data_IF_707290290038
#
_entry.id   IF_707290290038
#
_cell.length_a   1.000
_cell.length_b   1.000
_cell.length_c   1.000
_cell.angle_alpha   90.00
_cell.angle_beta   90.00
_cell.angle_gamma   90.00
#
_symmetry.space_group_name_H-M   'P 1'
#
loop_
_entity.id
_entity.type
_entity.pdbx_description
1 polymer ?
#
# COMPACT_ATOMS: atom_id res chain seq x y z
N UNK A 1 -1.16 -8.91 42.81
CA UNK A 1 -0.78 -8.38 41.59
C UNK A 1 -0.99 -9.92 40.94
N UNK A 2 -2.04 -9.37 40.07
CA UNK A 2 -2.18 -10.23 39.14
C UNK A 2 -1.29 -9.83 37.49
N UNK A 3 -0.07 -10.67 37.05
CA UNK A 3 0.23 -10.28 36.18
C UNK A 3 -0.81 -11.11 35.01
N UNK A 4 -1.19 -9.95 34.57
CA UNK A 4 -1.99 -10.22 32.71
C UNK A 4 -0.66 -11.00 31.77
N UNK A 5 -0.90 -12.30 32.08
CA UNK A 5 -0.12 -12.61 31.05
C UNK A 5 -0.65 -12.32 29.29
N UNK A 6 0.00 -11.79 28.82
CA UNK A 6 -0.87 -11.04 27.39
C UNK A 6 -0.53 -12.14 26.58
N UNK A 7 -1.97 -12.21 25.85
CA UNK A 7 -2.03 -13.51 24.86
C UNK A 7 -0.74 -13.20 23.95
N UNK A 8 -0.09 -14.55 23.34
CA UNK A 8 0.94 -14.43 22.87
C UNK A 8 0.70 -15.60 21.57
N UNK A 9 1.46 -14.73 20.45
CA UNK A 9 1.00 -15.89 19.32
C UNK A 9 2.53 -17.36 19.40
N UNK A 10 2.95 -17.71 20.42
CA UNK A 10 3.39 -18.74 21.45
C UNK A 10 2.15 -19.60 21.55
N UNK A 11 0.84 -18.83 22.43
CA UNK A 11 -0.17 -19.95 22.62
C UNK A 11 -0.94 -20.48 21.85
N UNK A 12 -0.50 -20.36 20.47
CA UNK A 12 -1.06 -21.04 19.35
C UNK A 12 -0.56 -22.29 18.91
N UNK A 13 0.03 -22.84 19.41
CA UNK A 13 1.08 -23.87 19.50
C UNK A 13 0.26 -25.09 18.59
N UNK A 14 -0.98 -25.22 18.87
CA UNK A 14 -1.34 -26.13 18.12
C UNK A 14 -2.79 -25.64 16.84
N UNK A 15 -2.77 -24.08 16.56
CA UNK A 15 -3.64 -23.72 15.44
C UNK A 15 -2.56 -23.36 14.53
N UNK A 16 -1.52 -23.94 14.13
CA UNK A 16 -1.12 -23.59 12.90
C UNK A 16 -1.44 -23.59 11.51
N UNK A 17 -2.41 -24.10 11.21
CA UNK A 17 -3.29 -24.00 9.60
C UNK A 17 -3.99 -22.46 10.19
N UNK A 18 -4.05 -22.20 11.23
CA UNK A 18 -5.23 -20.89 11.26
C UNK A 18 -3.86 -20.01 10.92
N UNK A 19 -2.64 -20.21 11.84
CA UNK A 19 -2.01 -19.34 11.43
C UNK A 19 -1.16 -19.14 10.21
N UNK A 20 -1.01 -20.26 9.52
CA UNK A 20 -0.44 -20.39 8.37
C UNK A 20 -1.50 -19.42 6.91
N UNK A 21 -2.87 -19.13 7.57
CA UNK A 21 -4.45 -18.66 6.62
C UNK A 21 -4.32 -17.31 7.10
N UNK A 22 -4.05 -16.90 8.06
CA UNK A 22 -3.94 -15.46 8.46
C UNK A 22 -2.87 -14.98 8.36
N UNK A 23 -1.67 -15.48 8.38
CA UNK A 23 -0.23 -14.35 7.49
C UNK A 23 -0.87 -14.25 5.91
N UNK A 24 -0.85 -15.45 5.57
CA UNK A 24 -1.62 -15.40 3.58
C UNK A 24 -2.59 -14.42 3.31
N UNK A 25 -3.64 -14.08 4.22
CA UNK A 25 -4.79 -13.08 3.80
C UNK A 25 -4.21 -11.77 4.48
N UNK A 26 -3.39 -11.65 5.38
CA UNK A 26 -2.55 -10.22 5.77
C UNK A 26 -1.72 -9.75 4.81
N UNK A 27 -0.76 -10.54 3.80
CA UNK A 27 -0.30 -10.38 2.89
C UNK A 27 -1.60 -10.04 1.77
N UNK A 28 -2.22 -10.93 1.45
CA UNK A 28 -3.42 -10.50 0.11
C UNK A 28 -3.94 -9.42 0.08
N UNK A 29 -4.40 -8.90 1.77
CA UNK A 29 -4.89 -7.49 1.89
C UNK A 29 -4.08 -6.35 1.53
N UNK A 30 -2.79 -6.46 1.72
CA UNK A 30 -1.59 -5.43 1.61
C UNK A 30 -1.42 -5.66 -0.02
N UNK A 31 -1.42 -6.96 -0.80
CA UNK A 31 -2.08 -6.86 -1.84
C UNK A 31 -2.71 -5.99 -2.74
N UNK A 32 -4.35 -5.99 -2.52
CA UNK A 32 -5.00 -5.16 -2.49
C UNK A 32 -5.22 -4.06 -2.50
N UNK A 33 -4.46 -3.69 -1.26
CA UNK A 33 -4.38 -2.15 -0.88
C UNK A 33 -3.16 -1.84 -1.65
N UNK A 34 -2.57 -2.07 -2.33
CA UNK A 34 -1.15 -1.76 -3.61
C UNK A 34 -2.46 -2.04 -4.82
N UNK A 35 -3.33 -2.42 -5.52
CA UNK A 35 -4.03 -2.33 -6.44
C UNK A 35 -5.42 -0.68 -6.35
N UNK A 36 -5.46 -0.73 -4.98
CA UNK A 36 -6.24 0.59 -4.72
C UNK A 36 -5.14 1.75 -4.64
N UNK A 37 -4.03 2.18 -4.28
CA UNK A 37 -3.19 2.29 -4.97
C UNK A 37 -2.83 3.42 -5.94
N UNK A 38 -2.62 2.08 -7.06
CA UNK A 38 -2.28 2.24 -8.39
C UNK A 38 -3.91 2.86 -9.09
N UNK A 39 -5.20 2.74 -8.61
CA UNK A 39 -6.21 3.20 -9.32
C UNK A 39 -6.19 4.48 -8.61
N UNK A 40 -6.09 4.97 -7.58
CA UNK A 40 -6.00 6.20 -6.90
C UNK A 40 -5.27 7.15 -7.68
N UNK A 41 -4.02 6.55 -7.83
CA UNK A 41 -2.99 7.18 -8.63
C UNK A 41 -3.75 7.88 -9.68
N UNK A 42 -4.31 6.82 -10.33
CA UNK A 42 -4.64 7.34 -11.77
C UNK A 42 -6.03 8.14 -12.04
N UNK A 43 -6.82 8.28 -10.69
CA UNK A 43 -8.03 9.04 -10.68
C UNK A 43 -7.46 10.55 -10.32
N UNK A 44 -5.68 11.06 -9.62
CA UNK A 44 -5.12 11.96 -9.36
C UNK A 44 -4.62 12.31 -10.56
N UNK A 45 -4.02 11.81 -11.46
CA UNK A 45 -3.98 12.20 -12.88
C UNK A 45 -4.83 12.66 -13.57
N UNK A 46 -6.21 12.04 -13.55
CA UNK A 46 -6.97 12.28 -14.62
C UNK A 46 -7.43 13.52 -14.07
N UNK A 47 -7.68 13.69 -12.58
CA UNK A 47 -8.02 15.06 -12.03
C UNK A 47 -7.41 16.37 -12.57
N UNK A 48 -6.09 16.11 -12.15
CA UNK A 48 -5.02 17.30 -12.82
C UNK A 48 -4.95 17.19 -13.84
N UNK A 49 -5.18 16.29 -15.32
CA UNK A 49 -5.40 16.67 -16.43
C UNK A 49 -6.82 17.67 -16.37
N UNK A 50 -7.52 17.48 -16.31
CA UNK A 50 -9.40 17.94 -16.68
C UNK A 50 -8.69 19.01 -15.88
N UNK A 51 -7.83 19.78 -14.75
CA UNK A 51 -7.72 21.30 -14.17
C UNK A 51 -7.19 21.78 -15.08
N UNK A 52 -5.97 21.47 -15.88
CA UNK A 52 -4.87 21.94 -16.89
C UNK A 52 -6.09 22.23 -17.99
N UNK A 53 -6.14 21.09 -18.49
CA UNK A 53 -7.46 21.27 -19.42
C UNK A 53 -8.61 22.41 -19.46
N UNK A 54 -9.07 23.20 -18.45
CA UNK A 54 -10.22 23.74 -17.35
C UNK A 54 -9.08 25.34 -17.91
N UNK A 55 -7.91 25.05 -17.28
CA UNK A 55 -7.21 26.29 -16.95
C UNK A 55 -6.85 27.05 -18.55
N UNK A 56 -6.39 26.07 -19.04
CA UNK A 56 -5.85 26.05 -21.12
C UNK A 56 -7.12 27.06 -21.67
N UNK A 57 -8.42 26.47 -21.31
CA UNK A 57 -9.40 26.70 -22.42
C UNK A 57 -10.00 28.12 -21.90
N UNK A 58 -9.57 28.90 -20.42
CA UNK A 58 -9.68 29.72 -20.15
C UNK A 58 -8.72 31.01 -20.25
N UNK A 59 -6.95 30.84 -20.69
CA UNK A 59 -6.18 31.84 -20.88
C UNK A 59 -6.51 32.53 -22.21
N UNK A 60 -7.61 32.30 -22.88
CA UNK A 60 -7.81 33.29 -24.03
C UNK A 60 -6.53 32.85 -25.11
N UNK A 61 -6.55 34.37 -25.80
CA UNK A 61 -5.40 34.54 -26.91
C UNK A 61 -4.42 35.56 -26.41
N UNK A 62 -3.09 35.30 -25.83
CA UNK A 62 -1.88 35.88 -25.25
C UNK A 62 -1.69 37.63 -25.83
N UNK A 63 -2.45 37.76 -27.18
CA UNK A 63 -2.42 39.28 -27.31
C UNK A 63 -3.18 40.57 -26.86
N UNK A 64 -4.70 40.07 -27.41
CA UNK A 64 -5.57 41.28 -26.43
C UNK A 64 -5.09 41.07 -24.90
N UNK A 65 -5.59 40.40 -24.21
CA UNK A 65 -5.30 39.68 -22.69
C UNK A 65 -4.34 40.57 -22.00
N UNK A 66 -3.16 40.70 -22.56
CA UNK A 66 -1.81 41.11 -22.02
C UNK A 66 -2.37 42.64 -21.64
N UNK A 67 -3.37 43.51 -22.35
CA UNK A 67 -3.47 45.34 -22.36
C UNK A 67 -4.14 44.95 -21.29
N UNK A 68 -5.54 44.26 -21.69
CA UNK A 68 -6.82 44.07 -20.63
C UNK A 68 -6.52 43.64 -19.75
N UNK A 69 -5.65 42.44 -18.70
CA UNK A 69 -4.83 41.86 -18.09
C UNK A 69 -4.13 43.42 -17.04
N UNK A 70 -3.52 43.77 -17.59
CA UNK A 70 -2.61 45.52 -17.21
C UNK A 70 -3.91 46.28 -16.77
N UNK A 71 -5.07 46.58 -17.80
CA UNK A 71 -6.25 47.32 -17.20
C UNK A 71 -7.20 46.99 -16.74
N UNK A 72 -7.40 46.25 -16.22
CA UNK A 72 -8.58 45.47 -15.39
C UNK A 72 -8.51 44.87 -14.23
N UNK A 73 -8.51 45.22 -12.86
CA UNK A 73 -8.17 44.53 -12.06
C UNK A 73 -9.09 42.79 -11.77
N UNK A 74 -10.65 42.99 -12.46
CA UNK A 74 -11.29 41.99 -12.48
C UNK A 74 -10.89 40.72 -13.23
N UNK A 75 -9.99 41.13 -14.53
CA UNK A 75 -9.47 40.33 -15.24
C UNK A 75 -8.08 39.99 -14.72
N UNK A 76 -7.26 41.00 -14.16
CA UNK A 76 -5.78 40.38 -13.44
C UNK A 76 -6.28 39.07 -12.58
N UNK A 77 -7.24 39.65 -12.05
CA UNK A 77 -7.97 38.28 -10.29
C UNK A 77 -8.29 37.42 -10.72
N UNK A 78 -8.87 37.78 -11.98
CA UNK A 78 -9.87 36.27 -12.73
C UNK A 78 -8.50 35.28 -12.93
N UNK A 79 -6.95 35.72 -13.76
CA UNK A 79 -5.71 35.03 -14.27
C UNK A 79 -4.88 34.73 -12.86
N UNK A 80 -5.03 35.28 -12.30
CA UNK A 80 -4.65 34.89 -10.66
C UNK A 80 -5.16 33.68 -10.31
N UNK A 81 -6.81 33.13 -10.34
CA UNK A 81 -7.71 31.76 -10.13
C UNK A 81 -7.20 31.11 -10.66
N UNK A 82 -6.79 31.13 -11.82
CA UNK A 82 -6.49 30.06 -13.46
C UNK A 82 -5.40 30.21 -12.69
N UNK A 83 -4.45 30.49 -12.35
CA UNK A 83 -2.95 30.14 -12.18
C UNK A 83 -2.69 29.74 -10.50
N UNK A 84 -3.95 30.13 -9.70
CA UNK A 84 -4.17 29.00 -8.84
C UNK A 84 -4.48 27.29 -8.80
N UNK A 85 -5.28 27.68 -9.85
CA UNK A 85 -5.86 26.21 -9.99
C UNK A 85 -4.73 25.52 -10.88
N UNK A 86 -4.20 26.00 -11.79
CA UNK A 86 -2.96 25.11 -12.23
C UNK A 86 -1.87 24.33 -11.20
N UNK A 87 -1.50 25.50 -10.50
CA UNK A 87 -0.89 25.12 -9.12
C UNK A 87 -1.85 23.87 -8.63
N UNK A 88 -2.71 23.86 -8.28
CA UNK A 88 -3.83 22.97 -7.50
C UNK A 88 -3.34 21.45 -8.34
N UNK A 89 -3.50 21.79 -10.15
CA UNK A 89 -3.41 20.55 -10.60
C UNK A 89 -2.06 20.01 -10.64
N UNK A 90 -0.68 20.79 -10.55
CA UNK A 90 0.87 20.44 -10.10
C UNK A 90 0.59 19.25 -9.31
N UNK A 91 -0.06 20.44 -7.87
CA UNK A 91 -0.10 19.35 -6.81
C UNK A 91 -0.80 17.52 -6.85
N UNK A 92 -1.68 17.57 -7.76
CA UNK A 92 -2.56 16.55 -7.88
C UNK A 92 -1.77 15.63 -8.53
N UNK A 93 -0.75 15.72 -9.56
CA UNK A 93 0.23 15.26 -10.46
C UNK A 93 1.73 14.49 -9.50
N UNK A 94 1.58 15.28 -8.31
CA UNK A 94 2.94 15.06 -7.08
C UNK A 94 2.36 13.89 -6.35
N UNK A 95 1.10 14.04 -6.04
CA UNK A 95 0.12 12.96 -5.41
C UNK A 95 0.46 11.51 -6.25
N UNK A 96 -0.22 11.81 -7.70
CA UNK A 96 -0.08 10.58 -8.27
C UNK A 96 1.07 10.16 -8.40
N UNK A 97 2.43 10.84 -8.82
CA UNK A 97 3.96 10.34 -8.65
C UNK A 97 4.00 9.98 -7.96
N UNK A 98 4.44 9.71 -6.60
CA UNK A 98 4.54 9.62 -5.10
C UNK A 98 3.92 7.93 -4.85
N UNK A 99 2.15 8.25 -5.36
CA UNK A 99 1.54 7.46 -4.91
C UNK A 99 2.20 5.79 -6.24
N UNK A 100 2.58 6.41 -7.16
CA UNK A 100 2.60 5.17 -8.41
C UNK A 100 4.49 4.77 -8.80
N UNK A 101 5.41 5.91 -7.86
CA UNK A 101 6.59 5.23 -7.95
C UNK A 101 7.50 5.12 -6.90
N UNK A 102 6.95 6.06 -5.78
CA UNK A 102 7.23 5.22 -4.29
C UNK A 102 6.69 4.45 -3.40
N UNK A 103 5.31 4.35 -3.51
CA UNK A 103 4.75 3.75 -2.02
C UNK A 103 4.25 2.44 -2.97
N UNK A 104 3.65 2.41 -3.87
CA UNK A 104 3.15 1.30 -4.54
C UNK A 104 4.01 -0.24 -4.69
N UNK A 105 5.45 0.36 -5.02
CA UNK A 105 6.49 -0.24 -5.54
C UNK A 105 6.89 -1.15 -4.03
N UNK A 106 7.32 -0.07 -3.21
CA UNK A 106 7.89 -0.42 -1.36
C UNK A 106 6.73 -1.26 -1.26
N UNK A 107 5.58 -0.90 -1.41
CA UNK A 107 4.38 -1.90 -1.09
C UNK A 107 4.69 -3.59 -1.58
N UNK A 108 4.68 -3.86 -2.47
CA UNK A 108 4.86 -4.57 -3.61
C UNK A 108 6.04 -5.46 -3.18
N UNK A 109 7.23 -4.93 -2.87
CA UNK A 109 8.28 -5.58 -2.23
C UNK A 109 8.44 -5.78 -0.93
N UNK A 110 7.93 -4.99 -0.23
CA UNK A 110 7.59 -5.63 1.26
C UNK A 110 6.25 -7.22 1.47
N UNK A 111 5.48 -6.85 0.37
CA UNK A 111 4.80 -8.05 -0.06
C UNK A 111 5.42 -9.77 -0.15
N UNK A 112 5.77 -9.10 -1.46
CA UNK A 112 7.37 -10.28 -1.84
C UNK A 112 8.16 -10.78 -0.82
N UNK A 113 8.58 -10.27 -0.08
CA UNK A 113 9.48 -10.17 1.06
C UNK A 113 8.71 -11.03 1.95
N UNK A 114 7.58 -10.41 2.53
CA UNK A 114 7.03 -11.44 3.35
C UNK A 114 6.27 -12.55 3.09
N UNK A 115 6.26 -12.88 1.97
CA UNK A 115 5.71 -14.24 1.16
C UNK A 115 7.03 -14.82 1.28
N UNK A 116 8.36 -14.64 1.09
CA UNK A 116 9.61 -15.42 1.22
C UNK A 116 9.48 -15.73 2.45
N UNK A 117 9.61 -15.11 3.50
CA UNK A 117 9.59 -15.09 5.04
C UNK A 117 8.67 -16.00 5.66
N UNK A 118 7.43 -15.90 4.82
CA UNK A 118 6.25 -17.01 5.79
C UNK A 118 6.57 -18.34 5.39
N UNK A 119 7.02 -18.55 4.41
CA UNK A 119 7.60 -19.85 3.38
C UNK A 119 8.36 -20.44 4.19
N UNK A 120 9.78 -19.52 4.18
CA UNK A 120 11.04 -19.97 5.18
C UNK A 120 10.06 -20.70 6.59
N UNK A 121 9.18 -19.79 6.90
CA UNK A 121 8.98 -20.17 8.94
C UNK A 121 8.43 -21.06 8.68
N UNK A 122 7.49 -21.72 7.83
CA UNK A 122 6.61 -22.78 7.43
C UNK A 122 7.12 -24.29 7.43
N UNK A 123 8.25 -23.76 6.34
CA UNK A 123 9.28 -24.61 6.52
C UNK A 123 9.87 -25.04 7.59
N UNK A 124 11.03 -24.59 8.43
CA UNK A 124 11.47 -24.51 9.08
C UNK A 124 10.39 -25.20 10.64
N UNK A 125 9.04 -24.95 10.51
CA UNK A 125 8.36 -25.28 11.21
C UNK A 125 8.02 -26.91 10.73
N UNK A 126 7.89 -27.31 9.54
CA UNK A 126 7.54 -28.36 9.09
C UNK A 126 8.81 -29.55 9.37
N UNK A 127 9.76 -28.86 9.34
CA UNK A 127 10.95 -29.85 9.48
C UNK A 127 11.05 -30.24 11.52
N UNK A 128 10.97 -29.52 12.04
CA UNK A 128 10.96 -29.25 13.05
C UNK A 128 9.91 -30.36 13.92
N UNK A 129 8.91 -30.11 13.58
CA UNK A 129 7.64 -31.07 14.02
C UNK A 129 7.76 -32.25 13.27
N UNK A 130 8.26 -32.78 12.08
CA UNK A 130 9.13 -34.06 11.77
C UNK A 130 10.03 -34.65 12.66
N UNK A 131 10.58 -33.94 13.22
CA UNK A 131 11.50 -34.57 14.34
C UNK A 131 10.99 -34.39 15.21
N UNK A 132 10.25 -33.98 15.83
CA UNK A 132 9.49 -34.40 17.25
C UNK A 132 8.52 -35.54 17.61
N UNK A 133 7.76 -35.57 16.06
CA UNK A 133 6.81 -36.40 15.98
C UNK A 133 7.56 -38.08 16.06
N UNK A 134 8.64 -38.16 14.86
CA UNK A 134 9.76 -39.25 14.95
C UNK A 134 10.23 -39.17 16.61
N UNK A 135 10.75 -38.44 17.28
CA UNK A 135 10.87 -38.67 18.66
C UNK A 135 9.75 -39.27 19.60
N UNK A 136 8.46 -38.87 19.08
CA UNK A 136 7.46 -39.78 19.74
C UNK A 136 7.25 -40.50 19.55
N UNK A 137 6.98 -41.64 18.25
CA UNK A 137 6.99 -42.53 17.76
C UNK A 137 8.01 -43.63 17.96
N UNK A 138 9.40 -43.21 18.34
CA UNK A 138 10.32 -44.07 18.99
C UNK A 138 10.18 -43.85 20.39
N UNK A 139 9.25 -43.08 21.21
CA UNK A 139 9.28 -43.52 22.64
C UNK A 139 8.34 -44.42 22.36
N UNK A 140 7.17 -44.10 21.55
CA UNK A 140 5.66 -44.92 21.79
C UNK A 140 6.09 -46.52 21.50
N UNK A 141 7.25 -47.04 20.24
CA UNK A 141 7.75 -48.23 20.30
C UNK A 141 8.87 -48.51 21.66
N UNK A 142 9.35 -47.62 22.41
CA UNK A 142 9.85 -48.21 23.78
C UNK A 142 9.14 -49.05 25.07
N UNK A 143 7.79 -48.08 24.95
CA UNK A 143 6.83 -48.11 26.02
C UNK A 143 6.26 -49.64 25.33
N UNK A 144 6.02 -49.86 24.34
CA UNK A 144 5.22 -51.14 24.06
C UNK A 144 6.62 -52.81 24.54
N UNK A 145 7.89 -51.99 24.56
CA UNK A 145 8.68 -53.16 25.31
C UNK A 145 8.52 -53.51 26.32
N UNK A 146 8.28 -52.70 27.11
CA UNK A 146 8.22 -52.35 28.86
C UNK A 146 6.76 -53.21 28.90
#
# INVERSE_FOLDING_TARGET
MATSTAASWADLWDQIDILASHTQKGIESLEKYGMFLKERAAIEDEYAAKLRALVKKNLGKKKEDEESFKAYTFISSFHSILHEVESLAGQHEVIAEGLRKDIHPALLTKCAAFRAARKNHLNELHIINGVLNASIDNMFKFQKNY
#
